data_IF_938499407558
#
_entry.id   IF_938499407558
#
_cell.length_a   1.000
_cell.length_b   1.000
_cell.length_c   1.000
_cell.angle_alpha   90.00
_cell.angle_beta   90.00
_cell.angle_gamma   90.00
#
_symmetry.space_group_name_H-M   'P 1'
#
loop_
_entity.id
_entity.type
_entity.pdbx_description
1 polymer ?
#
# COMPACT_ATOMS: atom_id res chain seq x y z
N UNK A 1 -9.16 -2.46 25.71
CA UNK A 1 -9.37 -3.53 24.58
C UNK A 1 -9.70 -2.89 23.20
N UNK A 2 -9.87 -1.46 22.93
CA UNK A 2 -9.28 -0.33 21.48
C UNK A 2 -8.38 -0.91 21.14
N UNK A 3 -7.30 -0.75 21.85
CA UNK A 3 -5.76 -0.85 21.35
C UNK A 3 -5.73 -2.34 20.83
N UNK A 4 -5.99 -3.37 21.41
CA UNK A 4 -6.00 -5.21 20.83
C UNK A 4 -7.02 -5.14 19.77
N UNK A 5 -7.76 -4.14 19.43
CA UNK A 5 -9.17 -4.64 18.17
C UNK A 5 -8.15 -3.96 17.44
N UNK A 6 -7.44 -2.75 17.42
CA UNK A 6 -6.82 -1.86 16.26
C UNK A 6 -5.74 -2.71 15.65
N UNK A 7 -4.82 -2.99 16.84
CA UNK A 7 -3.67 -3.97 16.15
C UNK A 7 -3.85 -5.60 15.33
N UNK A 8 -5.07 -6.35 15.86
CA UNK A 8 -5.32 -7.26 15.60
C UNK A 8 -6.36 -7.37 14.34
N UNK A 9 -7.00 -6.67 14.44
CA UNK A 9 -8.31 -6.19 13.07
C UNK A 9 -7.62 -5.64 11.71
N UNK A 10 -6.34 -4.66 12.38
CA UNK A 10 -5.93 -3.80 11.03
C UNK A 10 -4.84 -5.10 10.90
N UNK A 11 -4.16 -5.73 11.42
CA UNK A 11 -3.33 -6.74 10.96
C UNK A 11 -4.30 -7.54 9.80
N UNK A 12 -5.39 -8.47 10.25
CA UNK A 12 -6.35 -9.02 9.49
C UNK A 12 -6.18 -8.36 8.18
N UNK A 13 -7.09 -7.03 7.96
CA UNK A 13 -7.28 -6.10 7.01
C UNK A 13 -5.82 -6.07 6.24
N UNK A 14 -4.86 -5.82 6.76
CA UNK A 14 -3.34 -5.80 5.73
C UNK A 14 -2.94 -6.76 5.16
N UNK A 15 -3.12 -7.51 5.98
CA UNK A 15 -2.81 -9.06 5.24
C UNK A 15 -3.65 -9.89 4.50
N UNK A 16 -5.09 -9.59 4.33
CA UNK A 16 -5.69 -9.85 3.61
C UNK A 16 -5.93 -8.74 2.36
N UNK A 17 -5.38 -7.57 2.56
CA UNK A 17 -5.09 -6.97 1.21
C UNK A 17 -4.02 -7.07 0.69
N UNK A 18 -2.93 -7.56 1.34
CA UNK A 18 -1.58 -8.36 0.93
C UNK A 18 -1.17 -9.66 0.07
N UNK A 19 -2.04 -10.59 0.65
CA UNK A 19 -2.33 -11.60 -0.12
C UNK A 19 -3.05 -11.59 -1.26
N UNK A 20 -4.14 -10.33 -1.20
CA UNK A 20 -4.72 -10.64 -2.83
C UNK A 20 -3.57 -9.72 -3.68
N UNK A 21 -2.95 -9.09 -3.32
CA UNK A 21 -2.35 -8.00 -4.17
C UNK A 21 -0.68 -8.66 -5.11
N UNK A 22 -0.60 -9.98 -4.23
CA UNK A 22 0.60 -10.90 -4.68
C UNK A 22 -0.17 -11.99 -5.78
N UNK A 23 1.15 -11.95 -6.77
CA UNK A 23 0.55 -12.88 -7.52
C UNK A 23 2.09 -13.64 -8.25
N UNK A 24 1.97 -14.95 -8.82
CA UNK A 24 3.03 -15.72 -9.13
C UNK A 24 3.43 -14.56 -10.73
N UNK A 25 4.96 -14.72 -11.19
CA UNK A 25 5.12 -13.92 -12.24
C UNK A 25 4.32 -14.97 -13.38
N UNK A 26 4.40 -15.97 -13.36
CA UNK A 26 3.52 -17.22 -14.45
C UNK A 26 1.89 -16.46 -14.80
N UNK A 27 1.55 -15.94 -13.48
CA UNK A 27 0.18 -15.43 -13.67
C UNK A 27 -0.05 -13.86 -13.83
N UNK A 28 1.01 -13.14 -14.12
CA UNK A 28 1.08 -11.98 -14.39
C UNK A 28 1.54 -11.24 -13.57
N UNK A 29 1.92 -11.65 -12.29
CA UNK A 29 2.79 -10.95 -11.08
C UNK A 29 3.81 -10.17 -11.69
N UNK A 30 3.73 -8.73 -11.53
CA UNK A 30 4.81 -7.96 -11.43
C UNK A 30 4.53 -7.24 -13.04
N UNK A 31 3.55 -7.67 -13.81
CA UNK A 31 2.90 -6.88 -14.91
C UNK A 31 2.83 -5.50 -14.52
N UNK A 32 2.98 -4.69 -15.16
CA UNK A 32 2.48 -2.85 -14.97
C UNK A 32 1.01 -3.00 -14.86
N UNK A 33 0.48 -2.33 -14.42
CA UNK A 33 -1.09 -1.60 -14.33
C UNK A 33 -1.14 -1.53 -15.83
N UNK A 34 -2.69 -1.49 -16.46
CA UNK A 34 -2.99 -0.70 -17.70
C UNK A 34 -4.21 0.12 -17.21
N UNK A 35 -4.83 0.45 -18.63
CA UNK A 35 -5.79 1.56 -18.09
C UNK A 35 -5.87 2.55 -17.56
N UNK A 36 -7.01 2.91 -16.88
CA UNK A 36 -7.45 4.18 -16.00
C UNK A 36 -6.13 4.08 -14.79
N UNK A 37 -5.77 3.12 -13.97
CA UNK A 37 -4.72 2.98 -13.33
C UNK A 37 -3.44 3.46 -13.68
N UNK A 38 -2.96 2.87 -14.45
CA UNK A 38 -1.92 3.24 -15.23
C UNK A 38 -1.68 4.74 -15.78
N UNK A 39 -2.61 5.16 -16.30
CA UNK A 39 -2.77 6.67 -16.37
C UNK A 39 -3.02 7.52 -15.15
N UNK A 40 -3.15 7.44 -14.07
CA UNK A 40 -3.27 7.94 -12.90
C UNK A 40 -2.06 7.62 -12.64
N UNK A 41 -0.98 6.87 -12.77
CA UNK A 41 0.11 6.54 -12.05
C UNK A 41 1.16 7.46 -12.95
N UNK A 42 0.68 7.71 -14.16
CA UNK A 42 1.87 8.43 -15.00
C UNK A 42 1.31 9.60 -14.56
N UNK A 43 0.12 10.54 -14.24
CA UNK A 43 0.22 11.45 -14.13
C UNK A 43 0.36 11.75 -12.56
N UNK A 44 -0.08 11.09 -11.43
CA UNK A 44 0.78 11.66 -9.94
C UNK A 44 1.88 11.40 -10.00
N UNK A 45 2.44 10.39 -10.41
CA UNK A 45 4.08 10.09 -10.90
C UNK A 45 5.42 10.02 -11.23
N UNK A 46 4.62 9.99 -12.65
CA UNK A 46 4.99 10.75 -13.80
C UNK A 46 5.71 9.08 -14.33
N UNK A 47 6.01 7.81 -13.68
CA UNK A 47 5.69 7.05 -14.35
C UNK A 47 6.16 5.59 -12.60
N UNK A 48 5.58 4.20 -14.05
CA UNK A 48 5.66 3.26 -12.83
C UNK A 48 6.74 2.88 -11.88
N UNK A 49 7.95 3.50 -12.59
CA UNK A 49 9.33 3.43 -11.78
C UNK A 49 9.83 4.20 -10.79
N UNK A 50 8.93 5.40 -11.28
CA UNK A 50 9.44 6.75 -9.82
C UNK A 50 8.32 6.25 -9.29
N UNK A 51 6.87 5.62 -9.35
CA UNK A 51 5.78 5.20 -8.22
C UNK A 51 6.85 3.79 -7.44
N UNK A 52 7.46 3.28 -8.05
CA UNK A 52 8.36 1.97 -7.02
C UNK A 52 9.79 2.48 -6.85
N UNK A 53 10.33 3.77 -7.24
CA UNK A 53 11.42 4.49 -6.44
C UNK A 53 10.51 4.96 -5.37
N UNK A 54 9.41 5.47 -5.15
CA UNK A 54 9.07 6.65 -3.67
C UNK A 54 8.71 5.41 -3.10
N UNK A 55 7.85 4.00 -2.90
CA UNK A 55 7.75 3.02 -2.36
C UNK A 55 8.24 2.45 -1.55
N UNK A 56 9.33 1.72 -2.30
CA UNK A 56 10.77 1.47 -2.11
C UNK A 56 11.54 2.62 -0.48
N UNK A 57 11.94 3.79 -1.09
CA UNK A 57 12.05 4.79 -0.39
C UNK A 57 11.49 5.20 0.47
N UNK A 58 10.41 5.11 0.80
CA UNK A 58 9.01 5.40 1.72
C UNK A 58 9.24 4.17 2.64
N UNK A 59 9.82 3.09 1.88
CA UNK A 59 9.34 1.71 2.94
C UNK A 59 10.72 1.30 3.72
N UNK A 60 11.69 1.80 2.76
CA UNK A 60 13.40 1.43 4.18
C UNK A 60 13.42 3.32 4.96
N UNK A 61 12.70 3.95 4.70
CA UNK A 61 12.53 4.86 5.64
C UNK A 61 12.15 4.87 7.03
N UNK A 62 11.05 3.99 7.05
CA UNK A 62 10.30 3.33 7.94
C UNK A 62 10.84 2.94 9.05
N UNK A 63 10.77 3.31 10.34
CA UNK A 63 11.16 3.09 11.76
C UNK A 63 10.66 1.92 12.48
N UNK A 64 10.90 0.90 12.34
CA UNK A 64 10.47 0.00 13.22
C UNK A 64 9.56 -1.01 12.52
N UNK A 65 8.41 -1.35 13.21
CA UNK A 65 7.59 -2.38 11.88
C UNK A 65 6.35 -1.59 11.51
N UNK A 66 5.85 -1.85 10.33
CA UNK A 66 4.39 -0.88 9.31
C UNK A 66 4.56 -1.62 8.03
N UNK A 67 3.62 -0.56 7.61
CA UNK A 67 3.46 -1.12 5.89
C UNK A 67 3.34 0.66 5.15
N UNK A 68 3.86 0.12 3.70
CA UNK A 68 4.06 1.33 2.66
C UNK A 68 2.55 0.82 1.53
N UNK A 69 2.28 1.83 1.37
CA UNK A 69 0.58 1.56 0.65
C UNK A 69 0.35 2.29 -0.69
N UNK A 70 0.00 1.76 -1.67
CA UNK A 70 -0.71 2.88 -2.30
C UNK A 70 -1.50 3.21 -2.45
N UNK A 71 -2.10 4.39 -2.40
CA UNK A 71 -3.25 5.01 -1.61
C UNK A 71 -4.43 5.59 -2.96
N UNK A 72 -5.61 5.63 -3.04
CA UNK A 72 -6.88 6.39 -3.42
C UNK A 72 -7.34 7.37 -2.96
N UNK A 73 -7.06 8.46 -3.06
CA UNK A 73 -8.36 9.12 -2.46
C UNK A 73 -9.33 9.42 -3.05
N UNK A 74 -10.44 9.07 -2.60
CA UNK A 74 -11.80 8.42 -3.24
C UNK A 74 -12.55 9.95 -3.81
N UNK A 75 -12.05 10.99 -2.90
CA UNK A 75 -12.61 12.37 -2.76
C UNK A 75 -11.76 13.08 -4.33
N UNK A 76 -10.66 13.52 -3.92
CA UNK A 76 -9.51 13.90 -4.80
C UNK A 76 -9.25 13.07 -5.50
N UNK A 77 -9.88 12.14 -5.92
CA UNK A 77 -9.46 10.86 -7.72
C UNK A 77 -7.81 11.19 -8.05
N UNK A 78 -7.37 10.94 -6.73
CA UNK A 78 -5.72 11.53 -7.19
C UNK A 78 -4.62 10.19 -6.09
N UNK A 79 -3.70 9.79 -6.56
CA UNK A 79 -2.73 8.50 -6.15
C UNK A 79 -2.17 9.39 -4.76
N UNK A 80 -1.77 8.58 -4.03
CA UNK A 80 -0.40 8.71 -3.22
C UNK A 80 0.37 7.74 -2.41
N UNK A 81 1.57 7.84 -1.82
CA UNK A 81 1.96 7.11 -1.14
C UNK A 81 1.87 7.38 0.24
N UNK A 82 1.60 6.21 0.91
CA UNK A 82 1.51 6.27 2.57
C UNK A 82 2.10 5.58 3.42
N UNK A 83 2.32 5.66 4.64
CA UNK A 83 2.82 4.43 5.42
C UNK A 83 1.86 4.70 6.70
N UNK A 84 1.95 3.52 7.51
CA UNK A 84 1.24 3.05 8.40
C UNK A 84 2.30 2.70 9.69
N UNK A 85 1.91 3.11 10.30
CA UNK A 85 3.03 1.77 11.78
C UNK A 85 2.37 0.83 12.10
N UNK A 86 2.94 -0.39 13.18
CA UNK A 86 2.54 -1.60 13.48
C UNK A 86 1.62 -1.98 12.03
N UNK A 87 0.00 -2.12 12.72
CA UNK A 87 -1.33 -2.85 11.92
C UNK A 87 -1.98 -1.91 11.75
N UNK A 88 -1.41 -0.71 12.20
CA UNK A 88 -2.64 0.19 11.38
C UNK A 88 -2.91 0.04 10.07
N UNK A 89 -4.19 0.22 9.86
CA UNK A 89 -4.96 0.38 8.04
C UNK A 89 -4.74 1.33 7.78
N UNK A 90 -4.47 1.26 6.13
CA UNK A 90 -4.72 2.91 5.74
C UNK A 90 -5.35 3.48 6.23
N UNK A 91 -7.25 3.16 6.42
CA UNK A 91 -8.16 4.14 6.51
C UNK A 91 -7.64 5.28 8.09
N UNK A 92 -6.81 4.14 8.56
CA UNK A 92 -6.67 5.41 9.73
C UNK A 92 -6.00 6.50 9.57
N UNK A 93 -5.00 6.25 8.33
CA UNK A 93 -4.75 7.99 7.49
C UNK A 93 -6.04 8.98 7.15
N UNK A 94 -7.18 8.50 6.71
CA UNK A 94 -8.33 9.17 6.02
C UNK A 94 -9.35 7.51 5.93
N UNK A 95 -10.42 8.29 5.81
CA UNK A 95 -11.23 7.49 5.38
C UNK A 95 -11.93 7.57 4.06
N UNK A 96 -11.47 8.61 3.28
CA UNK A 96 -11.59 8.45 1.75
C UNK A 96 -10.37 7.46 1.21
N UNK A 97 -9.43 7.26 1.76
CA UNK A 97 -8.08 6.70 1.18
C UNK A 97 -8.40 5.42 1.32
N UNK A 98 -8.17 4.77 -0.06
CA UNK A 98 -8.59 3.34 -0.24
C UNK A 98 -7.65 2.77 -1.37
N UNK A 99 -6.63 1.19 0.16
CA UNK A 99 -5.91 0.64 -0.28
C UNK A 99 -5.53 0.23 -1.76
N UNK A 100 -4.60 0.32 -2.82
CA UNK A 100 -4.56 -0.61 -3.80
C UNK A 100 -3.38 -1.45 -3.95
N UNK A 101 -2.93 -0.85 -3.42
CA UNK A 101 -1.21 -2.02 -2.90
C UNK A 101 -0.67 -1.66 -1.82
N UNK A 102 -0.43 -3.06 -0.84
CA UNK A 102 0.04 -3.13 0.58
C UNK A 102 1.48 -3.71 0.37
N UNK A 103 2.39 -3.49 1.10
CA UNK A 103 4.09 -3.61 1.00
C UNK A 103 4.29 -3.54 2.99
N UNK A 104 4.32 -4.96 2.96
CA UNK A 104 4.60 -5.23 4.81
C UNK A 104 5.75 -5.22 4.76
N UNK A 105 6.45 -4.03 5.43
CA UNK A 105 7.56 -3.94 5.88
C UNK A 105 8.30 -4.56 7.35
N UNK A 106 7.85 -4.93 8.04
CA UNK A 106 7.81 -5.76 9.09
C UNK A 106 8.71 -6.87 9.26
N UNK A 107 9.88 -6.78 9.92
CA UNK A 107 10.88 -8.01 9.43
C UNK A 107 10.79 -9.78 9.50
N UNK A 108 9.31 -9.95 9.87
CA UNK A 108 8.57 -10.87 9.84
C UNK A 108 8.08 -11.17 7.85
N UNK A 109 8.45 -10.48 6.97
CA UNK A 109 8.07 -10.38 6.10
C UNK A 109 9.22 -10.49 4.92
N UNK A 110 10.43 -10.83 5.27
CA UNK A 110 11.34 -10.80 4.61
C UNK A 110 12.95 -11.56 5.41
#
# INVERSE_FOLDING_TARGET
LEIAIKFNGGGHVNHSIFWKNLKPISEGGGEPPHGKLGWAIDEDFGSIEKLIKKMNAEGAALQGSGWVWLALDKEAKKLSVETTPNQDPLVTKGANLYPLLGIDVWEHAY
#
